data_IF_491794950059
#
_entry.id   IF_491794950059
#
_cell.length_a   1.000
_cell.length_b   1.000
_cell.length_c   1.000
_cell.angle_alpha   90.00
_cell.angle_beta   90.00
_cell.angle_gamma   90.00
#
_symmetry.space_group_name_H-M   'P 1'
#
loop_
_entity.id
_entity.type
_entity.pdbx_description
1 polymer ?
#
# COMPACT_ATOMS: atom_id res chain seq x y z
N UNK A 1 -39.66 -20.70 4.02
CA UNK A 1 -38.08 -19.54 4.06
C UNK A 1 -37.36 -19.56 3.32
N UNK A 2 -37.65 -19.47 1.81
CA UNK A 2 -37.12 -19.42 0.62
C UNK A 2 -36.27 -17.86 0.09
N UNK A 3 -35.24 -18.00 0.27
CA UNK A 3 -34.30 -17.09 -0.30
C UNK A 3 -33.98 -17.09 -1.96
N UNK A 4 -34.96 -16.57 -3.21
CA UNK A 4 -34.75 -16.56 -4.07
C UNK A 4 -34.04 -15.22 -4.34
N UNK A 5 -32.85 -15.10 -4.74
CA UNK A 5 -32.42 -14.23 -5.10
C UNK A 5 -32.16 -13.39 -6.27
N UNK A 6 -33.70 -12.56 -6.39
CA UNK A 6 -34.23 -11.45 -7.56
C UNK A 6 -33.18 -10.56 -8.20
N UNK A 7 -32.62 -11.09 -8.99
CA UNK A 7 -32.54 -9.98 -10.19
C UNK A 7 -30.70 -9.15 -9.70
N UNK A 8 -29.74 -9.45 -8.98
CA UNK A 8 -28.32 -9.23 -9.51
C UNK A 8 -27.36 -10.19 -9.96
N UNK A 9 -27.90 -11.34 -10.87
CA UNK A 9 -26.94 -11.71 -12.23
C UNK A 9 -26.06 -11.04 -13.18
N UNK A 10 -25.27 -10.29 -12.66
CA UNK A 10 -24.23 -9.52 -13.72
C UNK A 10 -23.62 -8.40 -13.57
N UNK A 11 -23.98 -7.44 -12.29
CA UNK A 11 -23.26 -6.13 -11.64
C UNK A 11 -22.02 -6.21 -10.99
N UNK A 12 -21.49 -6.67 -11.09
CA UNK A 12 -20.02 -6.62 -10.39
C UNK A 12 -19.53 -5.15 -11.05
N UNK A 13 -20.41 -4.29 -9.66
CA UNK A 13 -20.08 -3.12 -9.54
C UNK A 13 -17.81 -3.00 -9.50
N UNK A 14 -17.70 -2.72 -10.61
CA UNK A 14 -16.20 -2.33 -10.30
C UNK A 14 -16.45 -0.44 -9.90
N UNK A 15 -16.66 -0.98 -8.86
CA UNK A 15 -16.83 0.55 -8.01
C UNK A 15 -15.47 0.66 -7.64
N UNK A 16 -15.16 2.11 -7.35
CA UNK A 16 -13.85 2.76 -7.02
C UNK A 16 -13.33 1.71 -5.92
N UNK A 17 -14.07 1.15 -4.53
CA UNK A 17 -13.33 0.16 -3.82
C UNK A 17 -12.30 -0.37 -4.09
N UNK A 18 -12.38 -1.26 -5.48
CA UNK A 18 -11.47 -2.10 -5.39
C UNK A 18 -10.09 -1.32 -5.78
N UNK A 19 -10.16 -0.49 -6.54
CA UNK A 19 -8.80 0.35 -7.07
C UNK A 19 -8.56 1.24 -5.50
N UNK A 20 -9.08 1.31 -4.76
CA UNK A 20 -8.43 2.03 -3.84
C UNK A 20 -7.52 0.74 -2.88
N UNK A 21 -8.72 -0.41 -2.74
CA UNK A 21 -7.84 -1.87 -1.76
C UNK A 21 -6.53 -2.23 -2.48
N UNK A 22 -6.40 -2.20 -3.68
CA UNK A 22 -5.36 -2.51 -4.48
C UNK A 22 -4.19 -1.69 -4.21
N UNK A 23 -4.31 -0.36 -4.41
CA UNK A 23 -3.54 1.07 -4.13
C UNK A 23 -2.81 0.80 -2.99
N UNK A 24 -3.43 0.25 -1.44
CA UNK A 24 -3.09 0.29 -0.36
C UNK A 24 -2.41 -0.98 -0.10
N UNK A 25 -2.96 -2.38 -0.86
CA UNK A 25 -2.00 -3.52 -0.22
C UNK A 25 -0.50 -3.32 -1.02
N UNK A 26 -0.64 -2.89 -2.43
CA UNK A 26 0.90 -2.52 -3.27
C UNK A 26 1.66 -1.94 -2.30
N UNK A 27 1.03 -0.70 -1.83
CA UNK A 27 1.51 0.41 -0.51
C UNK A 27 2.60 0.25 0.62
N UNK A 28 1.42 -1.01 0.90
CA UNK A 28 1.81 -1.59 2.44
C UNK A 28 2.75 -3.00 1.85
N UNK A 29 2.98 -3.55 0.68
CA UNK A 29 4.02 -4.77 0.47
C UNK A 29 5.24 -3.85 -0.04
N UNK A 30 5.01 -2.83 -0.61
CA UNK A 30 6.10 -2.33 -0.52
C UNK A 30 6.84 -0.96 0.66
N UNK A 31 6.09 -0.48 1.78
CA UNK A 31 6.68 -0.04 2.77
C UNK A 31 7.24 -1.46 3.48
N UNK A 32 6.56 -2.92 3.72
CA UNK A 32 7.28 -4.12 4.13
C UNK A 32 8.80 -4.84 3.84
N UNK A 33 8.80 -4.51 2.36
CA UNK A 33 9.84 -4.64 1.27
C UNK A 33 11.25 -3.73 1.80
N UNK A 34 10.74 -2.62 1.80
CA UNK A 34 11.91 -1.46 2.55
C UNK A 34 12.23 -1.32 3.62
N UNK A 35 11.24 -1.84 4.85
CA UNK A 35 11.70 -1.85 5.61
C UNK A 35 12.70 -3.21 6.00
N UNK A 36 12.56 -3.75 5.35
CA UNK A 36 13.28 -5.26 5.25
C UNK A 36 14.39 -5.58 5.15
N UNK A 37 14.89 -4.02 4.42
CA UNK A 37 16.36 -4.01 3.31
C UNK A 37 17.55 -3.84 4.59
N UNK A 38 18.39 -4.12 5.00
CA UNK A 38 19.14 -4.18 5.62
C UNK A 38 20.30 -3.21 5.70
N UNK A 39 20.32 -2.85 4.51
CA UNK A 39 21.37 -1.68 4.15
C UNK A 39 20.50 -0.06 3.74
N UNK A 40 21.35 0.74 4.55
CA UNK A 40 20.73 2.32 4.55
C UNK A 40 20.87 2.86 2.52
N UNK A 41 21.74 2.20 1.84
CA UNK A 41 21.99 2.06 0.43
C UNK A 41 21.05 1.67 -0.25
N UNK A 42 20.33 0.80 0.08
CA UNK A 42 19.25 0.21 -0.90
C UNK A 42 17.46 0.83 -0.67
N UNK A 43 17.56 1.00 0.79
CA UNK A 43 16.17 1.73 1.62
C UNK A 43 16.39 2.95 0.63
N UNK A 44 17.85 3.81 0.41
CA UNK A 44 17.54 5.33 -0.71
C UNK A 44 17.24 4.84 -1.65
N UNK A 45 17.94 4.10 -2.30
CA UNK A 45 17.75 3.72 -3.58
C UNK A 45 15.90 3.20 -4.12
N UNK A 46 15.64 2.67 -3.03
CA UNK A 46 14.27 2.40 -3.08
C UNK A 46 13.62 3.75 -3.02
N UNK A 47 13.70 4.44 -2.27
CA UNK A 47 13.00 5.76 -2.25
C UNK A 47 13.04 6.90 -2.74
N UNK A 48 14.16 6.65 -4.26
CA UNK A 48 14.11 7.42 -5.21
C UNK A 48 13.55 6.72 -6.58
N UNK A 49 13.36 5.56 -6.20
CA UNK A 49 13.02 4.86 -7.15
C UNK A 49 11.62 5.23 -7.18
N UNK A 50 10.92 5.28 -6.18
CA UNK A 50 9.62 5.78 -5.42
C UNK A 50 9.54 7.23 -5.94
N UNK A 51 10.30 8.17 -5.62
CA UNK A 51 10.21 9.46 -6.23
C UNK A 51 10.12 10.02 -8.01
N UNK A 52 11.08 8.95 -8.51
CA UNK A 52 10.89 9.61 -9.74
C UNK A 52 9.30 8.46 -10.57
N UNK A 53 9.38 7.28 -10.11
CA UNK A 53 7.31 6.94 -10.68
C UNK A 53 6.27 7.72 -10.04
N UNK A 54 6.43 7.87 -8.44
CA UNK A 54 5.15 8.96 -7.95
C UNK A 54 5.61 10.30 -7.56
N UNK A 55 6.87 10.90 -7.53
CA UNK A 55 7.47 12.30 -7.40
C UNK A 55 7.22 11.97 -6.02
N UNK A 56 7.58 13.57 -5.45
CA UNK A 56 7.77 13.96 -3.88
C UNK A 56 7.18 13.62 -2.76
N UNK A 57 5.60 13.25 -3.33
CA UNK A 57 4.24 13.25 -2.63
C UNK A 57 4.19 11.66 -2.29
N UNK A 58 4.79 10.72 -3.16
CA UNK A 58 4.54 9.68 -2.91
C UNK A 58 5.82 9.34 -1.78
N UNK A 59 7.33 9.53 -2.16
CA UNK A 59 8.47 9.56 -1.72
C UNK A 59 7.79 9.93 0.05
N UNK A 60 7.43 11.04 0.03
CA UNK A 60 7.16 11.69 1.84
C UNK A 60 6.42 10.78 2.31
N UNK A 61 4.79 10.26 1.35
CA UNK A 61 4.32 8.89 2.10
C UNK A 61 4.91 8.21 2.71
N UNK A 62 5.97 7.33 1.72
CA UNK A 62 6.57 6.56 2.04
C UNK A 62 7.75 6.01 3.42
N UNK A 63 8.05 7.48 3.04
CA UNK A 63 8.98 7.84 4.60
C UNK A 63 8.12 8.03 6.10
N UNK A 64 7.43 8.51 5.79
CA UNK A 64 6.48 8.67 7.16
C UNK A 64 5.37 7.03 7.25
N UNK A 65 5.18 6.08 6.63
CA UNK A 65 5.24 4.73 6.62
C UNK A 65 6.13 4.33 7.13
N UNK A 66 7.10 4.02 6.80
CA UNK A 66 8.52 3.57 7.44
C UNK A 66 8.48 4.32 9.16
N UNK A 67 8.64 5.33 8.86
CA UNK A 67 8.44 5.63 10.17
C UNK A 67 7.76 5.50 11.58
N UNK A 68 6.23 5.26 10.89
CA UNK A 68 5.46 4.85 12.02
C UNK A 68 5.63 3.41 12.22
N UNK A 69 6.13 2.74 10.94
CA UNK A 69 6.41 1.33 11.68
C UNK A 69 8.00 1.19 12.10
N UNK A 70 8.43 1.63 12.44
CA UNK A 70 10.02 1.59 13.16
C UNK A 70 9.49 1.91 14.59
N UNK A 71 8.67 3.15 15.02
CA UNK A 71 7.95 3.48 16.30
C UNK A 71 6.96 2.03 17.37
N UNK A 72 6.12 2.06 15.67
CA UNK A 72 5.26 0.43 16.27
C UNK A 72 6.29 -0.54 16.63
N UNK A 73 7.38 -0.66 16.34
CA UNK A 73 8.21 -1.98 16.16
C UNK A 73 8.81 -1.79 17.74
N UNK A 74 9.12 -0.58 17.76
CA UNK A 74 10.08 0.02 19.23
C UNK A 74 8.73 0.07 20.47
N UNK A 75 7.95 0.25 20.63
CA UNK A 75 7.18 0.07 21.21
C UNK A 75 6.08 -1.42 21.71
N UNK A 76 6.80 -2.51 20.89
CA UNK A 76 6.75 -3.83 20.95
C UNK A 76 7.50 -4.88 21.95
#
# INVERSE_FOLDING_TARGET
MTWCTAGLAGQVFDGPACYVEAWDVAFQREVRRIAGMETLRDRRAALKRIEESGGKAARKRMEAALARQWNQRMKR
#
